data_IF_994081167330
#
_entry.id   IF_994081167330
#
_cell.length_a   1.000
_cell.length_b   1.000
_cell.length_c   1.000
_cell.angle_alpha   90.00
_cell.angle_beta   90.00
_cell.angle_gamma   90.00
#
_symmetry.space_group_name_H-M   'P 1'
#
loop_
_entity.id
_entity.type
_entity.pdbx_description
1 polymer ?
#
# COMPACT_ATOMS: atom_id res chain seq x y z
N UNK A 1 -30.36 -24.84 -19.28
CA UNK A 1 -30.77 -26.25 -18.90
C UNK A 1 -30.84 -27.49 -20.12
N UNK A 2 -30.64 -28.71 -20.65
CA UNK A 2 -30.85 -29.68 -21.35
C UNK A 2 -29.17 -29.38 -22.63
N UNK A 3 -28.32 -29.70 -22.32
CA UNK A 3 -27.46 -31.19 -22.02
C UNK A 3 -29.07 -32.33 -22.76
N UNK A 4 -27.75 -32.70 -23.93
CA UNK A 4 -27.39 -34.62 -24.36
C UNK A 4 -26.96 -34.62 -25.87
N UNK A 5 -25.49 -34.88 -25.98
CA UNK A 5 -25.29 -36.53 -26.00
C UNK A 5 -25.26 -37.24 -27.29
N UNK A 6 -24.28 -37.44 -28.15
CA UNK A 6 -24.08 -38.59 -28.70
C UNK A 6 -25.26 -39.92 -29.25
N UNK A 7 -25.44 -39.71 -30.63
CA UNK A 7 -26.08 -41.13 -30.97
C UNK A 7 -24.90 -42.05 -31.30
N UNK A 8 -24.87 -43.30 -31.02
CA UNK A 8 -24.03 -44.38 -31.55
C UNK A 8 -24.66 -44.70 -33.20
N UNK A 9 -24.07 -45.88 -33.65
CA UNK A 9 -24.27 -47.00 -34.71
C UNK A 9 -23.55 -46.46 -35.98
N UNK A 10 -23.20 -47.35 -36.97
CA UNK A 10 -23.13 -48.80 -36.84
C UNK A 10 -22.05 -49.52 -37.83
N UNK A 11 -21.54 -50.93 -37.30
CA UNK A 11 -20.34 -51.38 -37.55
C UNK A 11 -20.97 -52.80 -38.78
N UNK A 12 -20.62 -52.19 -40.16
CA UNK A 12 -20.38 -53.84 -40.98
C UNK A 12 -19.74 -53.91 -41.81
N UNK A 13 -19.10 -55.31 -41.77
CA UNK A 13 -17.81 -56.06 -42.55
C UNK A 13 -18.68 -56.54 -43.70
N UNK A 14 -17.81 -56.43 -44.40
CA UNK A 14 -18.09 -57.39 -45.80
C UNK A 14 -17.28 -57.38 -46.82
N UNK A 15 -16.78 -59.12 -46.89
CA UNK A 15 -15.93 -60.12 -47.23
C UNK A 15 -16.40 -60.35 -48.93
N UNK A 16 -14.99 -60.29 -49.79
CA UNK A 16 -14.82 -60.93 -50.86
C UNK A 16 -15.50 -60.70 -52.07
N UNK A 17 -15.17 -60.64 -53.18
CA UNK A 17 -15.50 -61.75 -54.72
C UNK A 17 -13.97 -61.23 -55.19
N UNK A 18 -13.82 -62.88 -55.30
CA UNK A 18 -12.49 -62.56 -56.92
C UNK A 18 -12.76 -62.82 -57.98
N UNK A 19 -12.31 -61.81 -59.18
CA UNK A 19 -12.12 -61.77 -60.53
C UNK A 19 -11.05 -61.62 -61.19
N UNK A 20 -10.80 -62.88 -61.85
CA UNK A 20 -9.44 -62.77 -62.57
C UNK A 20 -9.67 -61.57 -64.05
N UNK A 21 -9.17 -60.68 -64.34
CA UNK A 21 -9.02 -60.38 -65.51
C UNK A 21 -7.68 -59.78 -65.59
N UNK A 22 -6.96 -60.57 -66.85
CA UNK A 22 -5.87 -60.82 -68.02
C UNK A 22 -5.06 -59.05 -67.75
N UNK A 23 -4.64 -58.70 -67.20
CA UNK A 23 -3.79 -57.67 -67.10
C UNK A 23 -2.85 -58.09 -67.99
N UNK A 24 -2.59 -57.35 -69.56
CA UNK A 24 -1.22 -57.58 -70.29
C UNK A 24 -0.56 -56.58 -69.18
N UNK A 25 0.74 -57.30 -69.12
CA UNK A 25 2.06 -57.13 -68.80
C UNK A 25 2.08 -55.82 -70.26
N UNK A 26 2.35 -54.56 -69.74
CA UNK A 26 2.67 -53.59 -70.76
C UNK A 26 4.19 -53.54 -69.96
N UNK A 27 4.85 -53.78 -70.24
CA UNK A 27 6.41 -53.38 -69.85
C UNK A 27 6.57 -51.94 -69.83
N UNK A 28 6.53 -51.16 -68.87
CA UNK A 28 7.09 -50.21 -68.93
C UNK A 28 8.67 -50.51 -68.94
N UNK A 29 9.60 -50.33 -70.02
CA UNK A 29 11.03 -50.47 -70.08
C UNK A 29 11.50 -49.35 -69.56
N UNK A 30 11.72 -49.49 -68.04
CA UNK A 30 12.47 -48.97 -67.00
C UNK A 30 14.18 -49.03 -67.79
N UNK A 31 14.44 -48.41 -68.53
CA UNK A 31 15.97 -47.97 -68.82
C UNK A 31 16.13 -46.63 -68.13
N UNK A 32 16.74 -47.11 -66.51
CA UNK A 32 17.16 -46.04 -66.08
C UNK A 32 18.51 -45.90 -66.59
N UNK A 33 19.00 -44.71 -67.69
CA UNK A 33 20.11 -44.37 -67.77
C UNK A 33 20.94 -44.70 -66.77
N UNK A 34 21.94 -45.22 -67.03
CA UNK A 34 22.94 -45.74 -66.63
C UNK A 34 23.24 -44.38 -65.38
N UNK A 35 23.80 -43.46 -65.63
CA UNK A 35 24.66 -42.19 -65.02
C UNK A 35 23.02 -41.42 -64.32
N UNK A 36 21.86 -42.07 -64.52
CA UNK A 36 21.03 -41.83 -63.21
C UNK A 36 20.75 -42.54 -62.14
N UNK A 37 21.25 -43.99 -62.42
CA UNK A 37 21.24 -45.22 -61.44
C UNK A 37 22.23 -44.61 -60.46
N UNK A 38 23.81 -44.59 -61.10
CA UNK A 38 24.70 -43.94 -60.23
C UNK A 38 24.54 -42.81 -59.16
N UNK A 39 23.91 -41.86 -59.93
CA UNK A 39 23.32 -40.57 -59.36
C UNK A 39 22.49 -41.28 -58.08
N UNK A 40 21.77 -41.56 -58.49
CA UNK A 40 20.59 -42.10 -57.28
C UNK A 40 21.44 -42.92 -56.16
N UNK A 41 22.68 -43.91 -56.94
CA UNK A 41 22.99 -45.04 -55.88
C UNK A 41 23.90 -43.89 -55.01
N UNK A 42 24.90 -43.15 -55.47
CA UNK A 42 26.06 -42.55 -54.63
C UNK A 42 25.00 -41.47 -53.86
N UNK A 43 24.04 -40.89 -53.94
CA UNK A 43 23.03 -40.14 -53.29
C UNK A 43 22.85 -40.86 -51.47
N UNK A 44 22.33 -42.34 -52.32
CA UNK A 44 21.47 -43.09 -51.00
C UNK A 44 22.50 -43.81 -50.67
N UNK A 45 23.18 -44.67 -50.91
CA UNK A 45 24.35 -45.61 -50.16
C UNK A 45 25.56 -44.78 -50.23
N UNK A 46 25.84 -43.59 -50.53
CA UNK A 46 27.80 -43.74 -51.02
C UNK A 46 28.62 -44.82 -51.95
N UNK A 47 28.09 -45.59 -52.62
CA UNK A 47 28.75 -46.42 -53.47
C UNK A 47 28.43 -46.65 -54.62
N UNK A 48 29.05 -46.00 -56.01
CA UNK A 48 28.79 -46.08 -57.30
C UNK A 48 30.47 -45.40 -57.69
N UNK A 49 30.46 -45.08 -59.04
CA UNK A 49 31.68 -44.82 -59.42
C UNK A 49 33.04 -43.46 -59.17
N UNK A 50 32.00 -43.20 -58.00
CA UNK A 50 33.04 -41.89 -57.30
C UNK A 50 32.29 -42.33 -55.53
N UNK A 51 32.94 -43.02 -54.78
CA UNK A 51 32.58 -42.96 -53.46
C UNK A 51 33.10 -41.69 -53.11
N UNK A 52 32.21 -41.81 -51.95
CA UNK A 52 32.74 -40.27 -51.00
C UNK A 52 33.71 -39.86 -50.59
N UNK A 53 34.50 -41.04 -50.16
CA UNK A 53 36.55 -41.27 -50.08
C UNK A 53 36.91 -40.59 -51.34
N UNK A 54 36.45 -40.98 -52.67
CA UNK A 54 37.52 -40.81 -53.96
C UNK A 54 37.14 -39.93 -54.55
N UNK A 55 35.82 -39.21 -54.53
CA UNK A 55 35.49 -37.68 -54.62
C UNK A 55 36.51 -36.79 -53.89
N UNK A 56 36.36 -36.79 -52.40
CA UNK A 56 36.99 -35.96 -51.66
C UNK A 56 38.46 -35.99 -51.60
N UNK A 57 39.36 -37.22 -52.01
CA UNK A 57 40.49 -37.08 -52.08
C UNK A 57 40.53 -36.31 -53.59
N UNK A 58 39.47 -36.86 -54.77
CA UNK A 58 40.41 -35.86 -56.01
C UNK A 58 40.17 -34.81 -56.23
N UNK A 59 38.91 -34.54 -56.07
CA UNK A 59 38.47 -33.00 -56.13
C UNK A 59 38.27 -31.82 -55.00
N UNK A 60 38.12 -32.59 -54.04
CA UNK A 60 38.15 -31.37 -52.62
C UNK A 60 39.15 -31.79 -51.51
N UNK A 61 40.59 -32.19 -52.27
CA UNK A 61 41.16 -32.61 -50.84
C UNK A 61 41.43 -31.99 -49.34
N UNK A 62 41.71 -30.37 -50.24
CA UNK A 62 41.55 -29.33 -48.60
C UNK A 62 40.28 -28.98 -47.95
N UNK A 63 39.34 -29.62 -48.76
CA UNK A 63 38.40 -29.27 -47.76
C UNK A 63 37.95 -30.29 -46.68
N UNK A 64 38.30 -31.84 -47.23
CA UNK A 64 38.71 -32.82 -46.38
C UNK A 64 39.41 -32.92 -44.97
N UNK A 65 40.75 -31.97 -45.61
CA UNK A 65 41.80 -31.91 -44.43
C UNK A 65 41.16 -30.78 -43.36
N UNK A 66 40.34 -29.81 -43.67
CA UNK A 66 39.68 -29.06 -42.65
C UNK A 66 38.22 -28.75 -41.95
N UNK A 67 37.63 -30.14 -42.94
CA UNK A 67 36.42 -30.33 -42.12
C UNK A 67 36.13 -31.00 -40.92
N UNK A 68 37.17 -31.70 -40.32
CA UNK A 68 36.64 -32.07 -39.10
C UNK A 68 37.12 -30.96 -38.07
N UNK A 69 37.73 -29.75 -38.64
CA UNK A 69 38.43 -29.10 -37.66
C UNK A 69 37.08 -27.99 -37.70
N UNK A 70 36.83 -27.62 -38.99
CA UNK A 70 35.44 -26.61 -39.21
C UNK A 70 33.89 -27.18 -38.38
N UNK A 71 33.90 -28.54 -37.70
CA UNK A 71 33.13 -29.31 -37.62
C UNK A 71 32.45 -28.45 -36.26
N UNK A 72 30.85 -28.06 -36.78
CA UNK A 72 29.65 -27.67 -36.07
C UNK A 72 29.34 -28.29 -35.19
N UNK A 73 29.35 -29.45 -35.33
CA UNK A 73 28.95 -30.57 -34.02
C UNK A 73 29.94 -30.44 -32.90
N UNK A 74 30.79 -29.95 -32.58
CA UNK A 74 31.89 -29.62 -31.39
C UNK A 74 31.49 -28.74 -30.66
N UNK A 75 31.00 -27.35 -31.58
CA UNK A 75 30.93 -26.24 -31.18
C UNK A 75 29.39 -26.28 -30.12
N UNK A 76 28.51 -26.79 -31.15
CA UNK A 76 27.14 -27.29 -30.72
C UNK A 76 26.85 -28.55 -29.52
N UNK A 77 28.14 -29.06 -29.02
CA UNK A 77 28.29 -29.71 -28.25
C UNK A 77 28.67 -29.47 -27.02
N UNK A 78 29.76 -28.25 -27.45
CA UNK A 78 29.69 -27.61 -26.24
C UNK A 78 29.33 -26.50 -26.13
N UNK A 79 28.33 -26.30 -26.71
CA UNK A 79 26.81 -24.84 -26.53
C UNK A 79 26.20 -25.66 -25.65
N UNK A 80 25.97 -26.90 -25.85
CA UNK A 80 24.81 -27.71 -25.25
C UNK A 80 25.04 -27.83 -24.05
N UNK A 81 26.51 -28.55 -23.79
CA UNK A 81 26.83 -28.72 -22.49
C UNK A 81 26.63 -27.89 -21.07
N UNK A 82 26.88 -26.22 -21.62
CA UNK A 82 27.29 -24.86 -21.44
C UNK A 82 25.34 -24.44 -20.90
N UNK A 83 24.37 -25.13 -21.81
CA UNK A 83 22.91 -24.83 -21.54
C UNK A 83 22.62 -25.37 -20.19
N UNK A 84 23.19 -26.74 -20.16
CA UNK A 84 22.65 -27.58 -18.89
C UNK A 84 23.55 -26.37 -17.63
N UNK A 85 24.05 -26.08 -17.66
CA UNK A 85 24.76 -25.38 -16.29
C UNK A 85 23.64 -24.01 -16.30
N UNK A 86 22.86 -23.08 -17.08
CA UNK A 86 21.90 -22.22 -17.24
C UNK A 86 20.54 -22.56 -16.60
N UNK A 87 20.35 -23.82 -16.62
CA UNK A 87 19.21 -24.51 -15.38
C UNK A 87 19.92 -24.08 -14.56
N UNK A 88 20.41 -25.03 -13.71
CA UNK A 88 20.98 -24.82 -12.00
C UNK A 88 20.85 -22.90 -11.90
N UNK A 89 21.42 -22.28 -12.70
CA UNK A 89 22.08 -20.65 -12.61
C UNK A 89 20.76 -19.96 -12.72
N UNK A 90 19.66 -20.39 -13.60
CA UNK A 90 18.76 -19.69 -13.27
C UNK A 90 17.41 -19.64 -12.63
N UNK A 91 17.57 -21.45 -12.01
CA UNK A 91 17.02 -21.74 -10.35
C UNK A 91 17.79 -20.53 -9.21
N UNK A 92 19.03 -20.77 -9.31
CA UNK A 92 19.61 -19.63 -8.25
C UNK A 92 19.16 -18.40 -8.32
N UNK A 93 19.26 -18.04 -9.70
CA UNK A 93 18.58 -16.48 -9.36
C UNK A 93 17.14 -16.74 -9.05
N UNK A 94 16.44 -17.32 -9.52
CA UNK A 94 14.69 -17.63 -9.80
C UNK A 94 14.62 -17.37 -7.77
N UNK A 95 15.47 -18.36 -7.23
CA UNK A 95 15.75 -18.67 -5.79
C UNK A 95 16.10 -17.16 -5.24
N UNK A 96 16.90 -16.80 -5.46
CA UNK A 96 17.32 -15.18 -5.03
C UNK A 96 16.10 -13.94 -5.17
N UNK A 97 15.85 -14.05 -6.33
CA UNK A 97 14.66 -13.00 -6.80
C UNK A 97 13.69 -13.19 -5.57
N UNK A 98 13.41 -14.41 -5.25
CA UNK A 98 12.03 -14.73 -4.63
C UNK A 98 12.41 -14.55 -3.01
N UNK A 99 13.88 -14.25 -2.99
CA UNK A 99 14.02 -14.76 -1.37
C UNK A 99 13.86 -12.54 -1.10
N UNK A 100 14.49 -12.08 -1.64
CA UNK A 100 14.53 -10.99 -1.81
C UNK A 100 13.42 -10.60 -2.23
N UNK A 101 12.55 -10.55 -3.06
CA UNK A 101 10.82 -10.11 -2.66
C UNK A 101 10.35 -10.52 -1.51
N UNK A 102 10.57 -11.23 -0.87
CA UNK A 102 10.16 -11.66 0.04
C UNK A 102 10.71 -10.75 1.30
N UNK A 103 11.57 -10.31 1.07
CA UNK A 103 12.39 -9.27 2.30
C UNK A 103 11.83 -8.05 2.00
N UNK A 104 11.98 -7.64 0.68
CA UNK A 104 11.53 -6.19 0.26
C UNK A 104 9.67 -6.05 0.64
N UNK A 105 8.91 -6.69 0.24
CA UNK A 105 7.12 -7.22 0.76
C UNK A 105 7.22 -6.71 2.84
N UNK A 106 8.55 -7.34 2.90
CA UNK A 106 8.26 -7.48 4.30
C UNK A 106 8.62 -5.92 4.58
N UNK A 107 9.86 -5.58 4.28
CA UNK A 107 10.10 -3.81 4.40
C UNK A 107 9.21 -3.21 4.23
N UNK A 108 8.32 -3.15 2.96
CA UNK A 108 7.22 -2.52 2.47
C UNK A 108 6.13 -2.59 3.76
N UNK A 109 5.71 -3.66 3.96
CA UNK A 109 4.86 -3.82 4.81
C UNK A 109 5.20 -3.27 6.32
N UNK A 110 6.27 -3.10 7.03
CA UNK A 110 7.05 -2.45 8.13
C UNK A 110 7.06 -1.21 7.88
N UNK A 111 7.23 -0.46 6.31
CA UNK A 111 7.08 0.99 6.51
C UNK A 111 5.75 1.55 5.74
N UNK A 112 5.01 0.99 5.20
CA UNK A 112 3.53 1.21 4.99
C UNK A 112 2.47 1.39 6.37
N UNK A 113 2.31 2.56 5.92
CA UNK A 113 1.34 2.93 7.65
C UNK A 113 -0.62 2.59 7.52
N UNK A 114 -0.84 3.29 7.87
CA UNK A 114 -2.78 2.31 8.09
C UNK A 114 -2.87 1.32 8.50
N UNK A 115 -3.62 0.54 7.97
CA UNK A 115 -4.14 -1.01 8.63
C UNK A 115 -2.76 -1.79 9.12
N UNK A 116 -1.71 -1.97 9.17
CA UNK A 116 -0.69 -2.29 9.79
C UNK A 116 0.32 -1.46 10.09
N UNK A 117 -0.32 -0.10 10.59
CA UNK A 117 0.67 0.60 11.49
C UNK A 117 0.38 -0.11 12.89
N UNK A 118 1.73 -0.19 13.25
CA UNK A 118 1.92 -0.80 14.70
C UNK A 118 1.98 0.25 15.52
N UNK A 119 2.70 1.09 15.30
CA UNK A 119 2.94 2.23 15.72
C UNK A 119 1.74 3.32 16.55
N UNK A 120 0.94 3.10 15.40
CA UNK A 120 -0.48 3.31 15.64
C UNK A 120 -1.46 2.70 16.83
N UNK A 121 -1.51 1.74 16.30
CA UNK A 121 -1.89 0.73 17.45
C UNK A 121 -1.16 0.99 18.91
N UNK A 122 0.07 1.55 19.29
CA UNK A 122 0.47 1.47 20.63
C UNK A 122 0.48 2.94 21.35
N UNK A 123 0.42 4.21 20.37
CA UNK A 123 0.30 5.64 20.69
C UNK A 123 -1.32 6.39 20.69
N UNK A 124 -1.65 5.71 19.57
CA UNK A 124 -2.96 5.97 18.97
C UNK A 124 -4.38 6.72 19.63
N UNK A 125 -4.68 5.56 20.91
CA UNK A 125 -5.08 5.71 22.11
C UNK A 125 -4.90 7.08 22.75
N UNK A 126 -3.91 7.19 22.65
CA UNK A 126 -3.22 8.37 23.93
C UNK A 126 -3.41 9.75 22.99
N UNK A 127 -3.23 10.01 21.60
CA UNK A 127 -3.41 10.72 20.82
C UNK A 127 -4.68 11.35 20.29
N UNK A 128 -5.43 10.39 20.01
CA UNK A 128 -7.42 10.01 20.23
C UNK A 128 -7.83 10.57 21.34
N UNK A 129 -7.37 10.26 22.72
CA UNK A 129 -7.82 10.99 23.89
C UNK A 129 -7.57 12.41 24.28
N UNK A 130 -6.30 12.82 23.99
CA UNK A 130 -5.77 14.01 24.31
C UNK A 130 -6.52 14.92 22.98
N UNK A 131 -6.68 14.58 21.75
CA UNK A 131 -7.68 15.42 21.18
C UNK A 131 -9.14 15.46 21.19
N UNK A 132 -9.37 14.31 21.69
CA UNK A 132 -10.87 14.84 22.16
C UNK A 132 -10.86 15.54 23.48
N UNK A 133 -10.09 15.53 24.47
CA UNK A 133 -9.95 16.67 25.60
C UNK A 133 -9.65 18.26 24.99
N UNK A 134 -9.13 18.41 23.84
CA UNK A 134 -9.28 19.60 23.35
C UNK A 134 -9.89 19.85 23.08
N UNK A 135 -10.81 19.12 21.94
CA UNK A 135 -12.13 19.40 21.44
C UNK A 135 -13.30 20.12 22.12
N UNK A 136 -13.56 18.73 22.92
CA UNK A 136 -14.31 19.20 24.43
C UNK A 136 -13.85 21.25 25.23
N UNK A 137 -12.64 21.02 25.49
CA UNK A 137 -12.24 22.31 25.43
C UNK A 137 -12.84 23.49 24.46
N UNK A 138 -12.57 23.33 23.00
CA UNK A 138 -12.78 24.25 22.39
C UNK A 138 -14.31 24.63 22.21
N UNK A 139 -15.02 23.62 22.88
CA UNK A 139 -16.59 24.08 22.79
C UNK A 139 -16.63 24.92 23.95
N UNK A 140 -16.12 24.07 25.04
CA UNK A 140 -16.21 24.82 26.04
C UNK A 140 -16.26 26.75 25.77
N UNK A 141 -15.57 27.31 25.16
CA UNK A 141 -14.97 28.70 24.65
C UNK A 141 -15.90 29.68 24.84
N UNK A 142 -17.30 29.30 23.86
CA UNK A 142 -18.43 29.79 24.18
C UNK A 142 -19.30 30.02 25.58
N UNK A 143 -19.04 28.77 26.10
CA UNK A 143 -20.07 28.76 26.90
C UNK A 143 -19.61 29.51 28.54
N UNK A 144 -17.72 29.74 28.06
CA UNK A 144 -17.44 30.45 29.27
C UNK A 144 -17.48 32.05 28.85
N UNK A 145 -18.06 32.06 27.72
CA UNK A 145 -18.13 33.89 27.34
C UNK A 145 -17.19 34.44 26.07
N UNK A 146 -16.34 33.66 25.51
CA UNK A 146 -15.74 33.79 24.75
C UNK A 146 -16.10 33.76 23.10
N UNK A 147 -15.90 34.63 22.30
CA UNK A 147 -16.71 34.59 20.73
C UNK A 147 -16.31 33.70 19.58
N UNK A 148 -17.31 33.34 18.47
CA UNK A 148 -17.09 32.21 17.62
C UNK A 148 -15.65 32.65 16.57
N UNK A 149 -14.69 33.48 16.43
CA UNK A 149 -13.42 33.94 15.73
C UNK A 149 -12.41 33.40 16.63
N UNK A 150 -12.55 33.01 18.17
CA UNK A 150 -11.73 32.71 18.89
C UNK A 150 -11.58 31.09 18.99
N UNK A 151 -13.07 30.75 18.85
CA UNK A 151 -13.60 29.40 18.61
C UNK A 151 -13.08 29.03 17.60
N UNK A 152 -13.03 29.44 16.39
CA UNK A 152 -12.65 29.43 14.84
C UNK A 152 -11.29 28.84 14.65
N UNK A 153 -10.41 29.71 15.65
CA UNK A 153 -9.00 29.53 15.53
C UNK A 153 -8.48 28.28 16.11
N UNK A 154 -9.05 28.56 17.20
CA UNK A 154 -8.73 26.48 18.27
C UNK A 154 -9.10 25.97 17.22
N UNK A 155 -10.42 25.37 16.83
CA UNK A 155 -11.01 24.73 15.35
C UNK A 155 -9.62 24.22 14.13
N UNK A 156 -9.16 25.60 13.74
CA UNK A 156 -8.34 25.46 12.82
C UNK A 156 -6.94 24.49 13.53
N UNK A 157 -6.11 24.72 14.64
CA UNK A 157 -5.33 24.18 15.79
C UNK A 157 -5.33 22.77 15.54
N UNK A 158 -7.14 22.73 15.87
CA UNK A 158 -7.58 20.93 15.69
C UNK A 158 -7.59 20.28 14.72
N UNK A 159 -7.94 21.44 13.39
CA UNK A 159 -7.46 20.57 11.65
C UNK A 159 -6.63 20.30 11.66
N UNK A 160 -5.19 21.27 12.05
CA UNK A 160 -3.85 21.00 11.56
C UNK A 160 -4.05 19.28 11.98
N UNK A 161 -3.59 19.46 13.25
CA UNK A 161 -3.60 18.35 14.40
C UNK A 161 -3.98 17.06 13.89
N UNK A 162 -5.48 16.80 13.01
CA UNK A 162 -5.92 16.14 12.44
C UNK A 162 -5.14 15.61 11.18
N UNK A 163 -5.10 16.79 10.49
CA UNK A 163 -4.28 16.83 8.92
C UNK A 163 -2.60 16.10 9.52
N UNK A 164 -1.75 16.62 10.86
CA UNK A 164 -0.49 15.94 10.97
C UNK A 164 -0.34 14.36 11.35
N UNK A 165 -1.47 14.28 11.87
CA UNK A 165 -1.89 12.61 12.19
C UNK A 165 -1.99 12.04 11.06
N UNK A 166 -3.03 12.37 9.94
CA UNK A 166 -2.92 12.29 8.34
C UNK A 166 -2.14 11.48 7.62
N UNK A 167 -1.26 12.54 7.71
CA UNK A 167 0.23 12.85 7.15
C UNK A 167 1.24 11.79 7.86
N UNK A 168 1.16 11.21 8.94
CA UNK A 168 1.86 10.58 9.65
C UNK A 168 1.65 9.12 9.38
N UNK A 169 -0.04 9.04 8.94
CA UNK A 169 -0.46 7.58 8.60
C UNK A 169 0.18 7.34 7.58
N UNK A 170 0.04 8.42 6.39
CA UNK A 170 0.16 7.50 4.76
C UNK A 170 1.78 8.19 4.56
N UNK A 171 2.62 8.28 5.63
CA UNK A 171 3.57 8.63 5.60
C UNK A 171 4.71 7.11 5.14
N UNK A 172 5.27 7.02 4.27
CA UNK A 172 6.46 5.61 4.07
C UNK A 172 7.68 6.10 5.00
N UNK A 173 7.70 5.31 6.33
CA UNK A 173 9.02 5.54 7.35
C UNK A 173 8.52 4.50 7.78
N UNK A 174 9.96 3.98 8.66
CA UNK A 174 10.33 2.64 9.71
C UNK A 174 8.85 2.94 10.95
N UNK A 175 8.68 2.25 11.56
CA UNK A 175 7.68 2.37 12.38
C UNK A 175 8.17 3.11 13.89
N UNK A 176 9.26 2.30 13.68
CA UNK A 176 10.62 3.20 15.18
C UNK A 176 10.28 4.92 14.91
N UNK A 177 10.59 4.95 13.86
CA UNK A 177 9.80 6.59 13.25
C UNK A 177 8.61 7.32 13.45
N UNK A 178 7.83 6.69 12.90
CA UNK A 178 6.34 7.19 12.68
C UNK A 178 6.10 7.03 14.58
N UNK A 179 6.48 5.83 15.21
CA UNK A 179 6.31 6.16 16.69
C UNK A 179 6.65 7.27 17.14
N UNK A 180 7.91 7.99 16.80
CA UNK A 180 8.57 9.10 17.39
C UNK A 180 8.05 10.65 17.17
N UNK A 181 7.44 10.37 15.78
CA UNK A 181 6.39 11.57 15.37
C UNK A 181 4.52 11.70 15.90
N UNK A 182 4.25 10.42 15.98
CA UNK A 182 3.19 10.09 17.14
C UNK A 182 3.22 11.02 18.41
N UNK A 183 4.29 10.54 18.60
CA UNK A 183 4.94 11.15 20.74
C UNK A 183 5.14 12.50 20.28
N UNK A 184 5.56 13.23 19.14
CA UNK A 184 5.86 14.72 18.98
C UNK A 184 4.52 15.36 18.84
N UNK A 185 3.50 14.75 18.29
CA UNK A 185 2.12 15.38 18.05
C UNK A 185 1.07 15.11 19.27
N UNK A 186 1.55 13.77 19.44
CA UNK A 186 0.75 14.01 21.30
C UNK A 186 1.69 15.03 22.46
N UNK A 187 2.80 15.36 22.64
CA UNK A 187 3.52 16.53 23.20
C UNK A 187 2.66 17.73 22.54
N UNK A 188 2.58 17.96 21.13
CA UNK A 188 2.31 19.33 20.71
C UNK A 188 0.34 19.99 21.00
N UNK A 189 -0.17 18.60 20.71
CA UNK A 189 -1.49 18.49 21.25
C UNK A 189 -1.72 19.09 22.64
N UNK A 190 -0.86 18.10 23.19
CA UNK A 190 -1.11 18.24 24.81
C UNK A 190 -0.39 19.91 25.49
N UNK A 191 0.31 20.25 24.91
CA UNK A 191 0.84 21.83 24.88
C UNK A 191 -0.39 22.69 24.40
N UNK A 192 -0.41 22.81 22.98
CA UNK A 192 -1.77 23.50 23.02
C UNK A 192 -3.13 23.57 23.32
N UNK A 193 -3.11 22.15 24.01
CA UNK A 193 -4.85 22.21 24.84
C UNK A 193 -4.64 23.10 26.24
N UNK A 194 -3.13 22.94 26.74
CA UNK A 194 -2.67 23.55 28.03
C UNK A 194 -2.81 25.42 28.04
N UNK A 195 -2.53 25.74 26.46
CA UNK A 195 -2.84 27.38 26.11
C UNK A 195 -4.08 27.30 26.21
N UNK A 196 -4.92 26.38 25.98
CA UNK A 196 -6.61 26.88 25.84
C UNK A 196 -7.03 26.77 27.03
N UNK A 197 -6.82 26.14 27.84
CA UNK A 197 -7.13 26.19 29.19
C UNK A 197 -6.86 26.82 29.90
N UNK A 198 -5.69 27.35 29.91
CA UNK A 198 -5.22 28.80 30.48
C UNK A 198 -6.14 30.03 29.78
N UNK A 199 -6.18 29.96 28.93
CA UNK A 199 -7.25 30.88 27.98
C UNK A 199 -9.01 31.05 28.78
N UNK A 200 -9.31 29.73 28.97
CA UNK A 200 -10.49 29.38 29.36
C UNK A 200 -10.56 30.07 30.57
N UNK A 201 -9.67 29.86 31.33
CA UNK A 201 -9.46 29.90 32.91
C UNK A 201 -9.93 31.25 32.88
N UNK A 202 -9.30 32.08 31.59
CA UNK A 202 -8.54 33.88 31.86
C UNK A 202 -10.69 33.87 31.38
N UNK A 203 -10.99 33.89 30.87
CA UNK A 203 -12.44 33.86 30.43
C UNK A 203 -13.66 33.88 31.28
N UNK A 204 -13.29 32.80 31.94
CA UNK A 204 -13.95 32.39 33.07
C UNK A 204 -13.80 33.63 34.60
N UNK A 205 -12.29 33.38 34.79
CA UNK A 205 -12.28 34.81 35.59
C UNK A 205 -13.10 36.03 35.21
N UNK A 206 -12.58 36.86 34.16
CA UNK A 206 -12.91 38.48 34.12
C UNK A 206 -14.68 37.98 33.96
N UNK A 207 -15.44 36.88 33.45
CA UNK A 207 -16.87 36.87 33.50
C UNK A 207 -16.89 37.23 34.93
N UNK A 208 -16.64 36.55 35.84
CA UNK A 208 -16.63 35.99 37.43
C UNK A 208 -16.47 38.07 37.95
N UNK A 209 -15.73 38.40 37.20
CA UNK A 209 -15.04 39.59 37.68
C UNK A 209 -15.93 40.74 37.58
N UNK A 210 -16.49 40.44 36.37
CA UNK A 210 -17.80 41.51 35.73
C UNK A 210 -18.95 41.09 36.45
N UNK A 211 -19.39 39.79 36.71
CA UNK A 211 -20.70 39.69 37.51
C UNK A 211 -20.64 40.31 38.54
N UNK A 212 -19.58 40.09 39.90
CA UNK A 212 -18.99 40.87 40.83
C UNK A 212 -19.23 42.33 40.74
N UNK A 213 -18.66 42.96 40.01
CA UNK A 213 -18.57 44.45 39.64
C UNK A 213 -20.13 44.69 39.58
N UNK A 214 -21.02 44.36 38.82
CA UNK A 214 -22.16 44.33 38.58
C UNK A 214 -22.80 44.11 39.90
N UNK A 215 -22.97 43.38 40.70
CA UNK A 215 -23.63 42.97 41.84
C UNK A 215 -23.09 44.25 42.65
N UNK A 216 -21.78 44.79 42.82
CA UNK A 216 -21.66 45.88 43.46
C UNK A 216 -21.93 47.29 43.39
N UNK A 217 -22.08 47.25 42.51
CA UNK A 217 -23.02 48.60 41.64
C UNK A 217 -24.23 48.24 41.73
N UNK A 218 -24.94 47.49 42.29
CA UNK A 218 -26.38 47.49 42.35
C UNK A 218 -26.64 47.34 44.35
N UNK A 219 -26.15 47.30 44.95
CA UNK A 219 -25.82 48.26 46.15
C UNK A 219 -26.40 49.08 46.56
N UNK A 220 -27.83 49.13 46.68
CA UNK A 220 -28.32 50.60 47.35
C UNK A 220 -27.50 51.32 48.44
N UNK A 221 -27.16 52.35 48.04
CA UNK A 221 -26.71 53.35 48.83
C UNK A 221 -27.65 54.24 49.54
N UNK A 222 -27.94 53.15 51.10
CA UNK A 222 -28.46 53.29 52.10
C UNK A 222 -28.26 53.93 52.86
N UNK A 223 -26.95 55.21 52.91
CA UNK A 223 -26.54 56.22 53.62
C UNK A 223 -27.51 57.09 54.15
N UNK A 224 -28.08 57.57 53.22
CA UNK A 224 -29.25 58.79 53.36
C UNK A 224 -30.25 58.08 54.56
N UNK A 225 -30.74 56.83 54.21
CA UNK A 225 -32.00 56.08 55.21
C UNK A 225 -31.48 55.92 56.90
N UNK A 226 -29.96 55.24 56.69
CA UNK A 226 -29.19 55.00 57.89
C UNK A 226 -29.20 56.26 58.35
N UNK A 227 -28.68 57.31 58.06
CA UNK A 227 -28.55 58.83 58.81
C UNK A 227 -29.62 59.01 58.85
N UNK A 228 -31.32 59.13 58.00
CA UNK A 228 -32.41 59.26 58.57
C UNK A 228 -32.88 58.89 59.60
N UNK A 229 -32.29 57.76 60.05
CA UNK A 229 -32.94 56.40 61.06
C UNK A 229 -32.39 56.95 62.24
N UNK A 230 -31.09 57.20 61.55
CA UNK A 230 -29.90 57.22 63.46
C UNK A 230 -30.60 58.88 63.82
N UNK A 231 -30.61 60.14 62.92
CA UNK A 231 -31.31 60.82 63.55
C UNK A 231 -32.69 61.02 64.50
N UNK A 232 -33.57 60.22 63.42
CA UNK A 232 -35.11 59.43 64.28
C UNK A 232 -34.63 59.13 65.74
N UNK A 233 -33.71 58.14 65.68
CA UNK A 233 -33.42 57.68 66.96
C UNK A 233 -32.90 58.95 68.06
N UNK A 234 -32.11 59.41 67.72
CA UNK A 234 -31.63 60.83 68.82
C UNK A 234 -32.32 61.54 68.99
N UNK A 235 -33.68 61.89 68.06
CA UNK A 235 -34.85 62.94 68.42
C UNK A 235 -35.21 61.96 69.66
N UNK A 236 -35.58 60.89 69.32
CA UNK A 236 -36.77 59.64 70.45
C UNK A 236 -35.99 59.69 71.33
N UNK A 237 -34.33 59.66 71.45
CA UNK A 237 -33.77 59.35 73.12
C UNK A 237 -33.83 61.03 73.64
N UNK A 238 -33.67 62.35 73.09
CA UNK A 238 -33.70 63.15 73.46
C UNK A 238 -35.17 63.65 74.40
N UNK A 239 -36.56 63.14 73.36
CA UNK A 239 -37.84 63.51 74.64
C UNK A 239 -38.26 62.43 75.11
N UNK A 240 -37.39 61.45 75.58
CA UNK A 240 -37.97 60.33 76.35
C UNK A 240 -37.08 60.92 77.82
N UNK A 241 -36.25 61.72 77.98
CA UNK A 241 -35.62 62.52 78.89
C UNK A 241 -36.29 63.54 79.56
N UNK A 242 -37.17 64.35 78.71
CA UNK A 242 -37.58 65.46 78.85
C UNK A 242 -38.83 64.96 79.19
N UNK A 243 -39.91 64.09 79.21
CA UNK A 243 -40.88 63.43 79.47
C UNK A 243 -41.10 63.08 81.18
N UNK A 244 -39.40 62.34 81.83
CA UNK A 244 -39.18 62.15 82.64
C UNK A 244 -39.19 62.81 84.05
N UNK A 245 -39.16 64.22 83.87
CA UNK A 245 -39.22 65.02 84.89
C UNK A 245 -41.15 65.78 85.39
N UNK A 246 -41.32 64.37 86.11
CA UNK A 246 -42.68 65.18 87.13
C UNK A 246 -42.25 64.87 88.69
#
# INVERSE_FOLDING_TARGET
>A
MKNRKMGKGILVVGLVLYGAMDVVAQSVTYSHDAAKMNQITVGEIGSGSLTPGLYYQALHKSYSKSAASKNKLSYRTLAGVNLYNQVDEAEALDSAMVARAKIEALNVADRSGGALDVAWAAEGGKITDKMGDFGRNINRILQTGGNGDDQSYWKEHYQMFQCAIRATQDAYMPNAQRKKQYLRIYTDVARKNEELIRYLVRLSNARKTSELLAATNQIENRKAQVVAAAMGRWRSAGWTTVDGRE
#
